data_IF_603899719619
#
_entry.id   IF_603899719619
#
_cell.length_a   1.000
_cell.length_b   1.000
_cell.length_c   1.000
_cell.angle_alpha   90.00
_cell.angle_beta   90.00
_cell.angle_gamma   90.00
#
_symmetry.space_group_name_H-M   'P 1'
#
loop_
_entity.id
_entity.type
_entity.pdbx_description
1 polymer ?
#
# COMPACT_ATOMS: atom_id res chain seq x y z
N UNK A 1 -44.78 -50.16 -23.07
CA UNK A 1 -44.38 -49.27 -21.91
C UNK A 1 -43.61 -48.61 -22.10
N UNK A 2 -43.40 -47.14 -22.21
CA UNK A 2 -42.73 -46.14 -22.10
C UNK A 2 -43.45 -44.67 -22.15
N UNK A 3 -42.88 -44.15 -21.01
CA UNK A 3 -43.93 -43.18 -20.26
C UNK A 3 -43.42 -41.48 -21.12
N UNK A 4 -44.60 -41.06 -21.70
CA UNK A 4 -44.34 -39.89 -21.84
C UNK A 4 -44.95 -38.76 -20.82
N UNK A 5 -43.61 -38.25 -20.68
CA UNK A 5 -43.23 -37.05 -19.49
C UNK A 5 -43.22 -35.67 -20.32
N UNK A 6 -43.94 -35.27 -19.80
CA UNK A 6 -44.63 -33.81 -19.83
C UNK A 6 -43.29 -32.94 -19.59
N UNK A 7 -43.77 -31.92 -20.71
CA UNK A 7 -42.42 -30.15 -20.20
C UNK A 7 -43.92 -29.57 -19.04
N UNK A 8 -42.81 -29.07 -17.92
CA UNK A 8 -43.57 -27.90 -17.16
C UNK A 8 -42.71 -26.77 -17.01
N UNK A 9 -42.92 -25.60 -17.69
CA UNK A 9 -43.09 -24.54 -17.12
C UNK A 9 -41.53 -23.75 -17.21
N UNK A 10 -41.58 -22.30 -17.70
CA UNK A 10 -41.07 -21.16 -17.49
C UNK A 10 -40.14 -21.18 -16.73
N UNK A 11 -39.04 -20.84 -16.27
CA UNK A 11 -38.27 -20.17 -15.33
C UNK A 11 -37.76 -18.56 -15.76
N UNK A 12 -38.63 -17.42 -15.72
CA UNK A 12 -38.46 -16.41 -15.53
C UNK A 12 -38.89 -15.53 -14.44
N UNK A 13 -38.26 -16.55 -13.53
CA UNK A 13 -38.44 -16.43 -12.15
C UNK A 13 -37.62 -16.46 -10.78
N UNK A 14 -36.54 -15.10 -11.47
CA UNK A 14 -35.68 -14.88 -10.28
C UNK A 14 -34.99 -13.56 -9.92
N UNK A 15 -35.81 -12.88 -10.46
CA UNK A 15 -36.00 -11.01 -10.55
C UNK A 15 -36.74 -10.57 -9.41
N UNK A 16 -36.86 -11.17 -8.09
CA UNK A 16 -37.52 -10.60 -6.88
C UNK A 16 -36.88 -10.84 -5.85
N UNK A 17 -35.66 -9.52 -5.27
CA UNK A 17 -35.32 -9.74 -4.04
C UNK A 17 -33.81 -9.60 -4.06
N UNK A 18 -33.02 -9.46 -4.73
CA UNK A 18 -31.28 -8.78 -4.56
C UNK A 18 -30.67 -7.24 -4.96
N UNK A 19 -31.56 -6.67 -3.91
CA UNK A 19 -31.16 -5.36 -3.92
C UNK A 19 -29.63 -5.12 -3.74
N UNK A 20 -28.81 -5.14 -5.05
CA UNK A 20 -27.76 -5.52 -4.97
C UNK A 20 -26.80 -4.32 -4.40
N UNK A 21 -26.69 -3.95 -3.26
CA UNK A 21 -25.93 -2.40 -2.61
C UNK A 21 -24.71 -2.58 -3.48
N UNK A 22 -24.47 -1.72 -4.28
CA UNK A 22 -23.16 -1.41 -5.05
C UNK A 22 -22.73 -0.66 -3.82
N UNK A 23 -21.69 -1.36 -3.30
CA UNK A 23 -20.76 -0.74 -2.33
C UNK A 23 -19.52 -0.54 -3.06
N UNK A 24 -19.42 0.82 -3.74
CA UNK A 24 -18.44 0.70 -4.46
C UNK A 24 -17.18 0.97 -3.27
N UNK A 25 -15.48 0.59 -3.56
CA UNK A 25 -14.78 0.37 -3.00
C UNK A 25 -14.96 2.21 -2.02
N UNK A 26 -14.96 2.96 -2.56
CA UNK A 26 -14.32 4.36 -1.82
C UNK A 26 -15.74 4.15 -0.54
N UNK A 27 -16.52 3.36 -0.52
CA UNK A 27 -17.49 4.05 0.45
C UNK A 27 -17.21 3.42 1.53
N UNK A 28 -16.32 2.45 1.84
CA UNK A 28 -15.35 1.39 2.78
C UNK A 28 -14.51 2.87 3.69
N UNK A 29 -14.30 3.64 2.83
CA UNK A 29 -12.70 4.26 3.38
C UNK A 29 -13.81 5.42 3.93
N UNK A 30 -15.06 5.57 3.50
CA UNK A 30 -15.68 7.12 4.32
C UNK A 30 -15.71 6.83 5.57
N UNK A 31 -16.45 5.36 5.72
CA UNK A 31 -16.72 4.70 7.57
C UNK A 31 -15.43 4.63 8.25
N UNK A 32 -13.99 4.61 7.89
CA UNK A 32 -12.99 4.93 8.80
C UNK A 32 -13.21 6.12 9.50
N UNK A 33 -13.09 7.43 9.03
CA UNK A 33 -12.83 8.51 8.99
C UNK A 33 -13.54 9.97 9.24
N UNK A 34 -14.21 9.07 10.79
CA UNK A 34 -14.90 10.39 11.64
C UNK A 34 -14.52 10.67 12.21
N UNK A 35 -14.21 12.29 12.29
CA UNK A 35 -13.29 12.98 13.28
C UNK A 35 -14.36 13.27 14.13
N UNK A 36 -13.77 13.14 15.89
CA UNK A 36 -14.74 13.15 17.17
C UNK A 36 -14.58 14.56 17.63
N UNK A 37 -15.98 14.89 17.01
CA UNK A 37 -15.89 16.85 17.32
C UNK A 37 -16.37 16.93 18.88
N UNK A 38 -15.64 17.38 19.78
CA UNK A 38 -16.21 17.98 20.90
C UNK A 38 -16.45 19.39 21.13
N UNK A 39 -17.77 18.82 21.62
CA UNK A 39 -18.29 20.83 21.79
C UNK A 39 -17.19 21.25 23.18
N UNK A 40 -17.44 22.79 21.95
CA UNK A 40 -17.20 24.41 22.69
C UNK A 40 -17.79 24.11 24.13
N UNK A 41 -16.71 24.34 25.10
CA UNK A 41 -17.69 25.13 26.54
C UNK A 41 -16.54 26.80 26.27
N UNK A 42 -18.27 27.39 26.49
CA UNK A 42 -18.37 28.77 26.60
C UNK A 42 -17.68 29.42 28.17
N UNK A 43 -16.38 30.04 28.19
CA UNK A 43 -17.05 31.07 29.13
C UNK A 43 -16.39 31.25 30.45
N UNK A 44 -15.26 31.55 30.72
CA UNK A 44 -14.95 32.67 31.61
C UNK A 44 -13.84 33.25 31.62
N UNK A 45 -13.83 34.71 31.52
CA UNK A 45 -12.89 35.82 31.62
C UNK A 45 -12.66 36.11 32.95
N UNK A 46 -11.47 36.43 33.57
CA UNK A 46 -10.66 37.30 34.23
C UNK A 46 -9.24 37.55 33.90
N UNK A 47 -9.10 38.47 34.79
CA UNK A 47 -7.48 39.39 33.89
C UNK A 47 -5.96 38.98 34.42
N UNK A 48 -5.28 39.69 33.81
CA UNK A 48 -4.04 38.77 34.05
C UNK A 48 -3.05 39.53 34.85
N UNK A 49 -2.43 38.91 35.75
CA UNK A 49 -0.94 38.85 36.52
C UNK A 49 0.40 38.56 36.13
N UNK A 50 0.90 39.41 35.53
CA UNK A 50 2.43 39.72 34.80
C UNK A 50 3.36 38.51 35.82
N UNK A 51 3.57 37.58 35.08
CA UNK A 51 4.21 36.51 35.18
C UNK A 51 5.31 36.38 34.47
N UNK A 52 6.89 36.35 34.82
CA UNK A 52 7.90 36.64 34.11
C UNK A 52 7.71 35.50 32.97
N UNK A 53 7.93 35.81 32.01
CA UNK A 53 8.69 34.91 30.46
C UNK A 53 9.84 34.23 30.37
N UNK A 54 9.88 33.78 31.22
CA UNK A 54 11.34 32.66 30.90
C UNK A 54 10.94 31.83 29.93
N UNK A 55 11.11 32.32 28.35
CA UNK A 55 10.79 31.40 27.35
C UNK A 55 12.22 30.68 27.42
N UNK A 56 11.89 29.64 28.05
CA UNK A 56 12.34 28.27 28.10
C UNK A 56 11.94 27.56 26.79
N UNK A 57 12.02 28.06 25.81
CA UNK A 57 11.84 27.39 24.49
C UNK A 57 12.46 25.68 24.25
N UNK A 58 11.34 25.05 25.11
CA UNK A 58 11.59 23.56 24.59
C UNK A 58 11.29 23.47 23.66
N UNK A 59 12.23 22.84 23.19
CA UNK A 59 12.78 22.57 21.74
C UNK A 59 11.83 21.15 21.79
N UNK A 60 10.84 21.73 20.50
CA UNK A 60 10.23 20.28 20.00
C UNK A 60 10.98 19.87 19.28
N UNK A 61 11.38 18.95 20.05
CA UNK A 61 12.65 17.58 19.71
C UNK A 61 11.67 16.55 19.00
N UNK A 62 12.04 17.16 17.48
CA UNK A 62 11.29 15.82 16.60
C UNK A 62 11.88 14.33 17.20
N UNK A 63 10.57 13.66 17.66
CA UNK A 63 11.24 12.59 18.16
C UNK A 63 12.07 11.41 16.97
N UNK A 64 13.78 11.92 17.51
CA UNK A 64 14.71 11.27 16.56
C UNK A 64 14.31 9.85 17.07
N UNK A 65 14.37 8.41 16.34
CA UNK A 65 14.68 7.80 16.98
C UNK A 65 16.48 7.15 17.24
N UNK A 66 16.96 6.75 18.56
CA UNK A 66 18.21 6.97 19.28
C UNK A 66 19.12 5.81 18.18
N UNK A 67 18.34 4.68 17.78
CA UNK A 67 18.46 3.39 16.82
C UNK A 67 17.80 2.97 16.54
N UNK A 68 17.69 2.21 15.26
CA UNK A 68 16.49 1.16 14.53
C UNK A 68 16.77 -0.32 15.76
N UNK A 69 17.57 -0.69 16.46
CA UNK A 69 17.87 -1.93 16.91
C UNK A 69 18.59 -2.75 16.15
N UNK A 70 18.74 -2.60 14.60
CA UNK A 70 19.27 -3.64 13.47
C UNK A 70 20.24 -2.64 13.24
N UNK A 71 21.02 -4.13 12.63
CA UNK A 71 22.77 -4.33 12.51
C UNK A 71 22.85 -3.81 11.05
N UNK A 72 23.88 -2.84 11.20
CA UNK A 72 23.57 -2.17 9.97
C UNK A 72 23.14 -1.32 9.11
N UNK A 73 21.92 -0.84 9.76
CA UNK A 73 20.99 -0.14 8.85
C UNK A 73 20.81 1.33 9.78
N UNK A 74 21.57 2.34 9.46
CA UNK A 74 21.64 3.97 10.29
C UNK A 74 20.16 4.33 10.36
N UNK A 75 19.68 5.21 11.25
CA UNK A 75 18.72 6.05 11.52
C UNK A 75 18.62 6.71 10.68
N UNK A 76 17.80 7.00 9.92
CA UNK A 76 17.47 8.02 8.56
C UNK A 76 17.23 9.61 9.01
N UNK A 77 17.90 10.46 9.11
CA UNK A 77 17.32 12.57 9.64
C UNK A 77 15.85 12.32 9.07
N UNK A 78 15.82 12.73 7.46
CA UNK A 78 13.92 12.90 7.12
C UNK A 78 13.70 12.21 6.40
N UNK A 79 13.36 10.61 6.72
CA UNK A 79 12.80 9.47 6.26
C UNK A 79 11.79 10.10 5.04
N UNK A 80 10.86 10.49 5.61
CA UNK A 80 9.46 10.69 4.26
C UNK A 80 9.67 11.71 3.01
N UNK A 81 10.80 12.67 3.62
CA UNK A 81 10.89 12.96 1.83
C UNK A 81 11.52 12.71 0.94
N UNK A 82 12.69 11.58 1.67
CA UNK A 82 13.16 10.81 0.51
C UNK A 82 12.30 9.06 0.04
N UNK A 83 11.48 8.59 1.29
CA UNK A 83 10.65 8.05 0.46
C UNK A 83 9.66 8.45 -0.66
N UNK A 84 9.36 10.12 -0.56
CA UNK A 84 8.44 10.42 -1.41
C UNK A 84 9.07 10.88 -3.03
N UNK A 85 10.55 10.68 -3.09
CA UNK A 85 11.45 11.43 -3.93
C UNK A 85 11.44 10.21 -4.67
N UNK A 86 12.09 8.61 -3.64
CA UNK A 86 12.27 7.30 -4.22
C UNK A 86 10.89 6.80 -4.89
N UNK A 87 10.00 6.72 -4.20
CA UNK A 87 8.83 6.51 -5.31
C UNK A 87 8.47 6.99 -6.39
N UNK A 88 8.32 8.42 -6.67
CA UNK A 88 8.49 9.61 -7.59
C UNK A 88 9.37 8.56 -8.69
N UNK A 89 10.60 8.30 -8.65
CA UNK A 89 11.49 7.91 -9.13
C UNK A 89 11.06 6.58 -9.76
N UNK A 90 10.91 5.49 -9.17
CA UNK A 90 10.42 4.30 -9.21
C UNK A 90 8.97 3.96 -9.85
N UNK A 91 8.13 5.32 -10.12
CA UNK A 91 7.18 5.20 -10.87
C UNK A 91 7.65 5.52 -12.33
N UNK A 92 8.43 7.05 -12.35
CA UNK A 92 8.98 7.41 -13.93
C UNK A 92 9.62 6.16 -14.07
N UNK A 93 10.72 5.14 -13.36
CA UNK A 93 11.05 4.03 -14.35
C UNK A 93 10.10 3.06 -14.39
N UNK A 94 9.33 2.93 -13.75
CA UNK A 94 8.45 2.00 -14.09
C UNK A 94 7.59 1.85 -15.54
N UNK A 95 7.09 3.47 -15.86
CA UNK A 95 6.75 3.86 -16.54
C UNK A 95 7.19 3.80 -18.03
N UNK A 96 8.35 3.19 -18.15
CA UNK A 96 9.27 2.68 -19.18
C UNK A 96 9.05 1.22 -20.00
N UNK A 97 8.60 0.22 -18.82
CA UNK A 97 8.15 -0.78 -18.89
C UNK A 97 6.90 -1.34 -19.82
N UNK A 98 6.28 -2.38 -20.68
CA UNK A 98 4.90 -1.96 -21.01
C UNK A 98 3.91 -2.38 -20.42
N UNK A 99 2.83 -1.77 -20.03
CA UNK A 99 1.72 -1.66 -19.53
C UNK A 99 1.22 -3.01 -19.21
N UNK A 100 1.37 -4.15 -20.23
CA UNK A 100 1.10 -5.81 -20.23
C UNK A 100 1.64 -6.40 -19.34
N UNK A 101 3.05 -5.99 -18.62
CA UNK A 101 3.71 -6.76 -17.65
C UNK A 101 3.12 -6.54 -16.58
N UNK A 102 2.84 -8.17 -15.99
CA UNK A 102 2.47 -8.58 -14.25
C UNK A 102 2.78 -7.50 -13.37
N UNK A 103 4.32 -7.69 -13.57
CA UNK A 103 5.64 -6.62 -13.02
C UNK A 103 5.29 -5.07 -12.73
N UNK A 104 4.57 -4.33 -13.98
CA UNK A 104 5.15 -3.39 -13.77
C UNK A 104 3.51 -2.91 -12.77
N UNK A 105 2.75 -3.77 -13.30
CA UNK A 105 1.19 -2.87 -12.73
C UNK A 105 1.57 -3.38 -11.00
N UNK A 106 1.93 -4.67 -10.99
CA UNK A 106 2.24 -5.06 -9.35
C UNK A 106 2.99 -3.98 -8.92
N UNK A 107 4.21 -3.00 -9.38
CA UNK A 107 5.22 -2.47 -8.80
C UNK A 107 4.02 -1.13 -8.61
N UNK A 108 3.52 -0.86 -9.75
CA UNK A 108 2.55 0.36 -9.75
C UNK A 108 1.55 0.31 -8.73
N UNK A 109 0.84 -0.41 -8.31
CA UNK A 109 -0.33 -0.63 -7.45
C UNK A 109 0.57 -0.80 -6.02
N UNK A 110 1.43 -0.98 -5.53
CA UNK A 110 1.86 -1.05 -4.26
C UNK A 110 2.87 0.03 -3.99
N UNK A 111 4.00 0.84 -4.69
CA UNK A 111 4.33 2.25 -4.96
C UNK A 111 3.22 3.13 -4.78
N UNK A 112 1.79 3.38 -5.33
CA UNK A 112 0.84 4.17 -5.40
C UNK A 112 0.09 4.26 -4.10
N UNK A 113 -0.03 2.90 -3.75
CA UNK A 113 -0.89 2.60 -2.11
C UNK A 113 0.43 2.94 -1.00
N UNK A 114 1.38 2.74 -1.45
CA UNK A 114 2.51 3.36 -0.20
C UNK A 114 2.80 4.88 -0.31
N UNK A 115 2.58 5.37 -1.29
CA UNK A 115 2.61 7.11 -1.50
C UNK A 115 1.66 7.83 -0.98
N UNK A 116 0.36 7.06 -0.94
CA UNK A 116 -0.85 7.66 -0.54
C UNK A 116 -1.02 7.54 0.61
N UNK A 117 -0.40 6.34 1.66
CA UNK A 117 -0.07 6.50 3.08
C UNK A 117 1.17 7.16 3.44
N UNK A 118 2.07 7.74 2.89
CA UNK A 118 3.08 8.38 2.93
C UNK A 118 2.69 9.87 3.23
N UNK A 119 2.31 10.59 1.90
CA UNK A 119 1.05 11.46 1.71
C UNK A 119 0.26 12.18 3.31
N UNK A 120 -0.45 11.10 3.21
CA UNK A 120 -1.62 11.26 4.27
C UNK A 120 -1.22 11.32 5.85
N UNK A 121 0.04 10.69 5.89
CA UNK A 121 0.37 10.98 7.21
C UNK A 121 1.90 11.51 7.80
N UNK A 122 1.83 12.80 8.38
CA UNK A 122 3.11 13.52 9.06
C UNK A 122 3.86 12.35 9.82
N UNK A 123 2.97 12.20 10.84
CA UNK A 123 3.68 11.33 11.89
C UNK A 123 4.75 9.47 11.36
N UNK A 124 5.85 9.47 12.01
CA UNK A 124 6.54 8.14 11.26
C UNK A 124 6.09 6.55 11.86
N UNK A 125 5.65 6.97 13.11
CA UNK A 125 5.06 5.91 14.11
C UNK A 125 3.45 5.24 13.46
N UNK A 126 2.85 6.17 12.74
CA UNK A 126 1.74 5.92 12.18
C UNK A 126 2.14 5.60 10.83
N UNK A 127 3.10 6.26 10.20
CA UNK A 127 2.70 5.52 8.78
C UNK A 127 3.76 3.93 8.94
N UNK A 128 4.58 4.13 10.23
CA UNK A 128 4.73 2.18 9.79
C UNK A 128 3.71 1.33 10.30
N UNK A 129 2.34 1.57 11.56
CA UNK A 129 1.62 1.00 11.57
C UNK A 129 0.86 0.90 10.78
N UNK A 130 0.62 1.33 9.46
CA UNK A 130 -0.44 1.41 8.25
C UNK A 130 0.22 0.92 7.68
N UNK A 131 1.37 0.84 6.85
CA UNK A 131 2.18 -0.34 5.93
C UNK A 131 2.75 -1.27 6.94
N UNK A 132 2.65 -1.67 7.50
CA UNK A 132 3.39 -2.78 8.26
C UNK A 132 4.20 -3.44 7.55
N UNK A 133 5.02 -2.76 7.11
CA UNK A 133 6.79 -3.34 6.60
C UNK A 133 7.70 -3.48 7.29
N UNK A 134 7.57 -3.60 8.29
CA UNK A 134 9.22 -3.06 9.21
C UNK A 134 9.54 -1.45 10.08
N UNK A 135 9.84 -1.26 10.29
CA UNK A 135 10.52 0.10 10.46
C UNK A 135 10.64 0.83 9.16
N UNK A 136 10.42 1.72 9.11
CA UNK A 136 10.65 3.07 7.76
C UNK A 136 12.13 3.02 7.28
N UNK A 137 13.39 2.83 7.98
CA UNK A 137 14.56 2.43 7.06
C UNK A 137 14.67 1.45 6.50
N UNK A 138 13.94 0.26 6.90
CA UNK A 138 14.12 -0.55 5.78
C UNK A 138 13.17 -0.19 4.90
N UNK A 139 12.15 0.07 4.63
CA UNK A 139 11.43 0.56 3.67
C UNK A 139 11.58 1.27 2.73
N UNK A 140 12.70 2.21 2.84
CA UNK A 140 13.69 3.05 2.23
C UNK A 140 14.51 2.20 1.49
N UNK A 141 14.96 1.12 1.89
CA UNK A 141 16.26 0.57 1.73
C UNK A 141 15.07 -0.72 0.49
N UNK A 142 14.06 -0.96 1.16
CA UNK A 142 13.21 -1.69 -0.15
C UNK A 142 12.75 -0.95 -1.33
N UNK A 143 12.29 0.29 -1.11
CA UNK A 143 12.22 1.74 -2.15
C UNK A 143 13.85 1.53 -3.06
N UNK A 144 15.37 1.63 -2.16
CA UNK A 144 15.70 1.85 -2.70
C UNK A 144 16.66 0.40 -4.00
N UNK A 145 16.36 -1.01 -3.51
CA UNK A 145 16.47 -1.92 -4.17
C UNK A 145 15.59 -2.20 -5.54
N UNK A 146 14.00 -1.93 -4.84
CA UNK A 146 13.32 -1.84 -6.29
C UNK A 146 13.55 -1.42 -7.30
N UNK A 147 14.38 0.56 -7.36
CA UNK A 147 14.54 0.98 -8.16
C UNK A 147 15.70 0.36 -9.19
N UNK A 148 16.35 -0.01 -8.03
CA UNK A 148 17.73 -1.11 -9.02
C UNK A 148 17.50 -2.39 -9.73
N UNK A 149 16.33 -2.81 -9.48
CA UNK A 149 15.37 -3.83 -9.51
C UNK A 149 15.05 -3.87 -11.16
N UNK A 150 14.20 -2.39 -10.76
CA UNK A 150 13.77 -1.94 -11.94
C UNK A 150 14.40 -1.52 -13.39
N UNK A 151 15.58 -1.42 -12.96
CA UNK A 151 16.61 -1.34 -14.11
C UNK A 151 17.56 -2.52 -14.90
N UNK A 152 17.68 -3.67 -13.92
CA UNK A 152 17.96 -5.12 -14.04
C UNK A 152 16.66 -5.40 -14.81
N UNK A 153 15.33 -5.32 -14.96
CA UNK A 153 14.11 -5.43 -15.26
C UNK A 153 14.34 -5.00 -16.91
N UNK A 154 14.30 -3.58 -17.05
CA UNK A 154 14.42 -2.85 -18.60
C UNK A 154 15.35 -4.26 -19.21
N UNK A 155 16.75 -4.40 -19.29
CA UNK A 155 17.42 -5.25 -19.32
C UNK A 155 16.97 -6.40 -19.49
N UNK A 156 16.61 -7.31 -18.69
CA UNK A 156 16.22 -8.83 -18.70
C UNK A 156 14.75 -8.99 -19.05
N UNK A 157 14.15 -8.05 -19.26
CA UNK A 157 12.77 -8.60 -19.99
C UNK A 157 11.89 -9.65 -19.50
N UNK A 158 11.30 -10.01 -18.70
CA UNK A 158 11.25 -11.24 -17.93
C UNK A 158 9.39 -11.21 -18.54
N UNK A 159 9.01 -10.24 -19.12
CA UNK A 159 7.57 -10.41 -19.77
C UNK A 159 7.47 -11.03 -21.21
N UNK A 160 8.83 -11.51 -21.71
CA UNK A 160 8.93 -12.00 -23.02
C UNK A 160 8.60 -13.32 -22.55
N UNK A 161 7.71 -14.34 -23.43
CA UNK A 161 7.92 -15.75 -23.75
C UNK A 161 9.20 -16.82 -23.13
N UNK A 162 8.74 -17.47 -22.99
CA UNK A 162 10.55 -18.02 -22.15
C UNK A 162 10.87 -18.62 -23.62
N UNK A 163 12.57 -18.14 -23.27
CA UNK A 163 13.50 -18.66 -24.06
C UNK A 163 13.45 -19.76 -24.69
N UNK A 164 13.53 -21.09 -23.56
CA UNK A 164 13.67 -22.39 -23.61
C UNK A 164 12.43 -23.23 -23.61
N UNK A 165 11.87 -23.72 -24.05
CA UNK A 165 10.54 -24.67 -23.89
C UNK A 165 10.96 -25.77 -22.78
N UNK A 166 10.17 -25.59 -22.05
CA UNK A 166 10.20 -27.16 -20.93
C UNK A 166 10.47 -28.26 -21.96
N UNK A 167 11.85 -29.40 -21.30
CA UNK A 167 11.99 -30.42 -21.84
C UNK A 167 10.62 -31.03 -21.84
N UNK A 168 10.15 -32.77 -22.57
CA UNK A 168 9.39 -33.91 -22.25
C UNK A 168 9.52 -33.84 -21.08
N UNK A 169 9.18 -34.27 -19.59
CA UNK A 169 9.26 -35.02 -18.14
C UNK A 169 10.22 -34.32 -17.44
N UNK A 170 10.71 -33.10 -17.30
CA UNK A 170 11.84 -32.48 -16.91
C UNK A 170 11.21 -32.62 -15.45
N UNK A 171 9.57 -31.72 -15.63
CA UNK A 171 9.54 -31.51 -14.33
C UNK A 171 8.25 -32.99 -13.84
N UNK A 172 8.69 -34.30 -14.25
CA UNK A 172 7.99 -35.22 -13.76
C UNK A 172 9.04 -36.00 -12.37
N UNK A 173 8.79 -35.33 -11.19
CA UNK A 173 9.23 -36.48 -10.30
C UNK A 173 8.97 -37.59 -9.95
N UNK A 174 7.85 -38.16 -10.13
CA UNK A 174 7.49 -39.44 -9.82
C UNK A 174 6.96 -40.29 -10.57
N UNK A 175 6.99 -40.26 -11.75
CA UNK A 175 7.65 -41.17 -12.88
C UNK A 175 6.12 -41.51 -13.31
N UNK A 176 5.09 -41.35 -13.05
CA UNK A 176 3.84 -41.99 -13.44
C UNK A 176 3.13 -41.28 -14.73
N UNK A 177 3.87 -41.96 -16.12
CA UNK A 177 2.97 -42.06 -17.15
C UNK A 177 1.79 -42.49 -17.46
N UNK A 178 0.81 -41.72 -17.58
CA UNK A 178 -0.42 -42.68 -18.82
C UNK A 178 0.12 -43.11 -20.01
#
# INVERSE_FOLDING_TARGET
MACSIEAPMSGNEWQAGAKRIKLEFVDVIKIFNKPKNNYRQSGRLLAPSTVNMRFTKSLFQAVTKSTTGLAGIPVHPNPRPHLISTYNATLTAASRLPATAVYRQAVESVTQHRLSVVNATENVNEIEEQLNAGQIEEVILQAEDELKLLAKMEEWKPWENLEVPTPKGQWDYNGTKE
#
